data_IF_249993176798
#
_entry.id   IF_249993176798
#
_cell.length_a   1.000
_cell.length_b   1.000
_cell.length_c   1.000
_cell.angle_alpha   90.00
_cell.angle_beta   90.00
_cell.angle_gamma   90.00
#
_symmetry.space_group_name_H-M   'P 1'
#
loop_
_entity.id
_entity.type
_entity.pdbx_description
1 polymer ?
#
# COMPACT_ATOMS: atom_id res chain seq x y z
N UNK A 1 -22.09 24.21 22.04
CA UNK A 1 -20.44 23.16 21.95
C UNK A 1 -20.67 22.04 21.49
N UNK A 2 -19.44 22.45 20.51
CA UNK A 2 -19.43 21.57 19.19
C UNK A 2 -19.00 20.05 19.53
N UNK A 3 -19.90 18.88 19.64
CA UNK A 3 -19.96 17.63 19.46
C UNK A 3 -19.67 17.13 18.09
N UNK A 4 -19.06 17.82 16.98
CA UNK A 4 -19.07 17.16 15.53
C UNK A 4 -17.95 15.69 15.32
N UNK A 5 -17.46 15.58 16.60
CA UNK A 5 -16.88 14.74 16.42
C UNK A 5 -17.53 12.98 16.69
N UNK A 6 -18.45 13.20 17.95
CA UNK A 6 -19.50 12.32 17.95
C UNK A 6 -20.66 11.87 16.89
N UNK A 7 -20.66 13.41 16.50
CA UNK A 7 -21.69 13.49 15.46
C UNK A 7 -21.27 12.63 14.48
N UNK A 8 -19.99 12.70 13.67
CA UNK A 8 -19.37 11.84 12.63
C UNK A 8 -19.21 10.56 13.23
N UNK A 9 -18.71 10.32 14.36
CA UNK A 9 -18.63 8.89 14.31
C UNK A 9 -20.31 8.03 14.50
N UNK A 10 -20.84 8.63 14.94
CA UNK A 10 -22.31 7.93 15.31
C UNK A 10 -23.36 7.68 13.71
N UNK A 11 -22.30 9.01 13.10
CA UNK A 11 -22.90 9.17 11.64
C UNK A 11 -22.38 7.63 10.66
N UNK A 12 -21.00 7.13 11.28
CA UNK A 12 -20.75 6.06 10.96
C UNK A 12 -19.16 6.93 9.89
N UNK A 13 -19.48 8.43 9.14
CA UNK A 13 -18.27 8.85 8.64
C UNK A 13 -16.69 9.13 8.86
N UNK A 14 -16.66 8.47 10.55
CA UNK A 14 -15.22 8.63 10.69
C UNK A 14 -15.38 7.14 11.95
N UNK A 15 -14.21 6.12 11.22
CA UNK A 15 -13.96 5.13 12.35
C UNK A 15 -13.22 5.00 13.16
N UNK A 16 -13.16 5.10 14.57
CA UNK A 16 -12.57 5.51 15.91
C UNK A 16 -12.08 4.02 16.10
N UNK A 17 -10.87 3.91 15.92
CA UNK A 17 -10.09 2.20 16.65
C UNK A 17 -8.82 2.76 17.14
N UNK A 18 -8.80 2.10 18.45
CA UNK A 18 -7.37 2.90 19.63
C UNK A 18 -6.20 1.92 18.54
N UNK A 19 -5.42 2.72 18.40
CA UNK A 19 -4.26 1.98 18.04
C UNK A 19 -3.03 2.42 19.33
N UNK A 20 -2.59 1.31 19.57
CA UNK A 20 -1.06 1.93 19.98
C UNK A 20 -0.14 2.48 19.69
N UNK A 21 0.42 3.16 20.55
CA UNK A 21 1.80 4.40 19.54
C UNK A 21 2.84 3.60 19.20
N UNK A 22 2.75 2.28 19.79
CA UNK A 22 4.17 1.88 18.54
C UNK A 22 3.68 1.18 17.39
N UNK A 23 2.31 1.14 17.61
CA UNK A 23 1.62 1.01 15.72
C UNK A 23 1.10 2.07 14.92
N UNK A 24 1.06 2.90 15.64
CA UNK A 24 1.03 4.37 14.69
C UNK A 24 1.68 4.74 13.24
N UNK A 25 0.96 4.49 12.42
CA UNK A 25 1.85 5.32 11.01
C UNK A 25 2.34 6.30 11.34
N UNK A 26 1.61 7.39 11.77
CA UNK A 26 1.96 8.79 12.27
C UNK A 26 3.61 9.12 12.68
N UNK A 27 4.08 7.89 13.44
CA UNK A 27 5.18 8.07 14.37
C UNK A 27 6.21 7.65 13.28
N UNK A 28 6.56 7.25 12.28
CA UNK A 28 6.88 7.09 11.41
C UNK A 28 7.44 8.36 10.13
N UNK A 29 6.23 9.11 10.68
CA UNK A 29 5.91 10.41 9.84
C UNK A 29 6.93 11.63 10.77
N UNK A 30 7.19 11.52 11.63
CA UNK A 30 7.11 12.22 13.33
C UNK A 30 8.09 12.26 14.50
N UNK A 31 9.17 11.06 13.60
CA UNK A 31 9.71 10.78 14.83
C UNK A 31 10.74 10.15 14.34
N UNK A 32 12.29 10.36 15.05
CA UNK A 32 13.07 9.38 14.35
C UNK A 32 13.11 7.69 15.23
N UNK A 33 12.69 6.82 14.08
CA UNK A 33 12.62 5.67 15.00
C UNK A 33 13.59 4.66 14.58
N UNK A 34 13.83 4.23 15.24
CA UNK A 34 15.04 2.67 15.87
C UNK A 34 14.56 1.80 14.07
N UNK A 35 15.68 1.28 13.84
CA UNK A 35 15.74 0.69 12.89
C UNK A 35 14.68 -0.43 12.36
N UNK A 36 14.64 -1.29 13.46
CA UNK A 36 13.29 -2.03 13.53
C UNK A 36 11.84 -1.54 13.33
N UNK A 37 11.94 -0.48 14.12
CA UNK A 37 10.45 0.07 14.03
C UNK A 37 10.75 0.88 12.45
N UNK A 38 11.46 1.49 11.93
CA UNK A 38 11.50 1.91 10.70
C UNK A 38 11.45 1.38 9.78
N UNK A 39 11.61 -0.63 9.47
CA UNK A 39 11.00 -1.35 8.76
C UNK A 39 9.95 -1.73 9.17
N UNK A 40 8.85 -1.58 9.98
CA UNK A 40 7.34 -1.90 10.43
C UNK A 40 6.67 0.10 9.54
N UNK A 41 7.31 0.21 9.91
CA UNK A 41 6.61 2.24 9.24
C UNK A 41 6.71 1.78 7.49
N UNK A 42 8.36 1.33 7.37
CA UNK A 42 7.58 0.99 5.52
C UNK A 42 7.21 -0.24 4.92
N UNK A 43 6.71 -1.33 5.86
CA UNK A 43 5.94 -1.78 5.01
C UNK A 43 4.39 -1.31 5.70
N UNK A 44 3.90 0.08 6.35
CA UNK A 44 2.63 -0.20 6.87
C UNK A 44 2.29 1.18 5.65
N UNK A 45 3.22 1.76 5.19
CA UNK A 45 2.76 2.70 3.91
C UNK A 45 3.04 2.08 2.53
N UNK A 46 3.88 0.86 2.66
CA UNK A 46 3.86 0.16 1.12
C UNK A 46 4.91 0.51 0.24
N UNK A 47 5.55 0.87 1.13
CA UNK A 47 7.50 1.40 0.40
C UNK A 47 8.24 -0.07 0.22
N UNK A 48 7.29 -1.45 -0.05
CA UNK A 48 7.67 -2.45 0.03
C UNK A 48 8.28 -2.47 -1.65
N UNK A 49 9.48 -3.77 -2.21
CA UNK A 49 9.16 -4.33 -3.19
C UNK A 49 7.84 -4.69 -3.77
N UNK A 50 7.01 -4.58 -4.78
CA UNK A 50 5.88 -4.98 -5.71
C UNK A 50 5.95 -5.33 -6.71
N UNK A 51 7.37 -5.67 -7.38
CA UNK A 51 7.67 -5.82 -9.02
C UNK A 51 6.76 -7.28 -9.33
N UNK A 52 6.26 -7.95 -8.50
CA UNK A 52 5.21 -9.55 -8.70
C UNK A 52 3.72 -8.63 -8.81
N UNK A 53 3.34 -7.59 -8.56
CA UNK A 53 2.62 -6.76 -8.56
C UNK A 53 2.26 -5.96 -10.13
N UNK A 54 3.69 -5.57 -10.42
CA UNK A 54 3.83 -4.53 -11.96
C UNK A 54 4.09 -5.97 -12.83
N UNK A 55 4.64 -6.90 -12.63
CA UNK A 55 4.94 -8.54 -13.56
C UNK A 55 3.35 -8.79 -13.64
N UNK A 56 2.72 -9.15 -13.00
CA UNK A 56 1.28 -9.39 -12.83
C UNK A 56 0.37 -8.89 -13.84
N UNK A 57 0.44 -7.70 -13.62
CA UNK A 57 0.04 -6.47 -14.22
C UNK A 57 0.08 -6.44 -15.92
N UNK A 58 1.21 -6.29 -16.05
CA UNK A 58 1.48 -6.69 -17.61
C UNK A 58 1.85 -7.51 -17.93
N UNK A 59 1.29 -8.79 -17.30
CA UNK A 59 0.97 -10.29 -17.94
C UNK A 59 -0.61 -10.45 -18.32
N UNK A 60 -1.51 -9.58 -17.39
CA UNK A 60 -3.05 -8.93 -17.76
C UNK A 60 -2.91 -8.75 -18.97
N UNK A 61 -2.23 -7.58 -19.37
CA UNK A 61 -2.30 -6.60 -20.38
C UNK A 61 -1.73 -6.77 -21.30
N UNK A 62 -1.19 -8.10 -21.82
CA UNK A 62 -0.75 -9.16 -23.07
C UNK A 62 -1.62 -9.10 -23.87
N UNK A 63 -1.25 -8.85 -25.18
CA UNK A 63 -2.39 -8.88 -26.18
C UNK A 63 -2.06 -10.03 -27.14
N UNK A 64 -3.15 -10.83 -27.90
CA UNK A 64 -2.25 -12.12 -28.98
C UNK A 64 -1.47 -11.46 -29.85
N UNK A 65 -1.15 -9.92 -30.05
CA UNK A 65 0.24 -9.50 -31.13
C UNK A 65 1.47 -9.81 -30.04
N UNK A 66 1.43 -9.65 -28.61
CA UNK A 66 2.22 -9.83 -28.30
C UNK A 66 3.14 -11.17 -28.44
N UNK A 67 1.98 -12.31 -27.97
CA UNK A 67 2.29 -13.86 -28.29
C UNK A 67 2.97 -14.20 -29.83
N UNK A 68 2.33 -13.52 -30.44
CA UNK A 68 2.92 -13.61 -31.81
C UNK A 68 4.10 -13.19 -32.54
N UNK A 69 4.53 -12.31 -31.57
CA UNK A 69 6.32 -10.95 -31.83
C UNK A 69 6.86 -12.05 -31.07
N UNK A 70 6.26 -12.40 -29.75
CA UNK A 70 7.50 -13.54 -28.52
C UNK A 70 7.57 -14.77 -29.47
N UNK A 71 6.72 -15.21 -30.01
CA UNK A 71 7.36 -16.91 -31.05
C UNK A 71 8.46 -15.80 -32.59
N UNK A 72 8.09 -15.49 -32.99
CA UNK A 72 9.05 -14.94 -34.21
C UNK A 72 10.17 -14.29 -33.75
N UNK A 73 10.18 -13.94 -32.43
CA UNK A 73 12.03 -13.77 -31.86
C UNK A 73 12.37 -14.78 -31.49
N UNK A 74 11.65 -16.30 -30.92
CA UNK A 74 12.62 -17.56 -30.49
C UNK A 74 12.96 -18.54 -31.81
N UNK A 75 11.96 -18.33 -33.24
CA UNK A 75 12.33 -18.98 -33.85
C UNK A 75 13.63 -18.26 -34.97
N UNK A 76 13.99 -17.67 -34.42
CA UNK A 76 14.90 -16.64 -35.44
C UNK A 76 16.67 -17.14 -34.78
#
# INVERSE_FOLDING_TARGET
HNHWLRQEALANRISVRHTPTTEMIADGLTKALPAQQFQKFVMQVGLVDINDKIQERRFKELTAEDFVRAEEQLDG
#
